data_IF_573089996461
#
_entry.id   IF_573089996461
#
_cell.length_a   1.000
_cell.length_b   1.000
_cell.length_c   1.000
_cell.angle_alpha   90.00
_cell.angle_beta   90.00
_cell.angle_gamma   90.00
#
_symmetry.space_group_name_H-M   'P 1'
#
loop_
_entity.id
_entity.type
_entity.pdbx_description
1 polymer ?
#
# COMPACT_ATOMS: atom_id res chain seq x y z
N UNK A 1 21.50 4.71 25.87
CA UNK A 1 21.03 4.62 25.41
C UNK A 1 20.53 3.57 25.69
N UNK A 2 20.86 3.20 25.94
CA UNK A 2 20.49 2.44 25.42
C UNK A 2 19.66 1.83 25.88
N UNK A 3 18.90 2.25 25.84
CA UNK A 3 17.96 1.56 26.92
C UNK A 3 16.92 1.57 26.71
N UNK A 4 16.72 3.13 27.26
CA UNK A 4 15.46 3.08 27.32
C UNK A 4 14.56 2.89 26.79
N UNK A 5 13.98 4.12 26.25
CA UNK A 5 13.14 4.40 25.68
C UNK A 5 13.82 3.18 24.65
N UNK A 6 14.57 2.20 25.38
CA UNK A 6 14.41 1.14 24.90
C UNK A 6 13.37 -0.38 25.42
N UNK A 7 13.41 -0.30 26.31
CA UNK A 7 11.88 -0.73 26.39
C UNK A 7 10.72 -0.72 25.61
N UNK A 8 10.54 0.50 25.60
CA UNK A 8 9.28 0.47 23.97
C UNK A 8 9.88 -0.05 23.09
N UNK A 9 11.23 0.57 22.90
CA UNK A 9 11.46 -0.27 21.34
C UNK A 9 11.36 -1.78 21.18
N UNK A 10 12.21 -2.20 22.52
CA UNK A 10 11.93 -3.70 22.68
C UNK A 10 10.84 -4.33 22.35
N UNK A 11 9.52 -3.91 23.41
CA UNK A 11 8.11 -4.37 22.72
C UNK A 11 7.78 -4.33 21.82
N UNK A 12 8.19 -3.01 20.87
CA UNK A 12 7.13 -3.16 19.56
C UNK A 12 8.10 -4.09 18.37
N UNK A 13 9.02 -4.23 18.90
CA UNK A 13 9.97 -4.91 17.64
C UNK A 13 9.87 -6.59 18.19
N UNK A 14 9.44 -6.82 19.17
CA UNK A 14 8.95 -8.46 19.58
C UNK A 14 7.74 -8.70 19.52
N UNK A 15 7.08 -7.46 19.09
CA UNK A 15 5.20 -8.04 18.76
C UNK A 15 5.49 -9.05 16.92
N UNK A 16 5.25 -10.15 17.49
CA UNK A 16 5.63 -10.44 15.75
C UNK A 16 3.90 -10.33 15.02
N UNK A 17 2.94 -10.13 15.93
CA UNK A 17 1.77 -10.09 15.07
C UNK A 17 1.74 -8.70 14.11
N UNK A 18 2.21 -7.56 15.60
CA UNK A 18 2.24 -6.39 14.65
C UNK A 18 3.30 -5.89 13.58
N UNK A 19 4.48 -6.70 13.40
CA UNK A 19 5.81 -7.18 12.43
C UNK A 19 5.44 -7.66 10.97
N UNK A 20 4.12 -8.71 12.00
CA UNK A 20 3.58 -9.59 10.40
C UNK A 20 2.74 -8.62 9.89
N UNK A 21 1.81 -8.15 10.19
CA UNK A 21 1.12 -7.45 9.53
C UNK A 21 1.82 -6.28 8.89
N UNK A 22 2.98 -5.25 9.34
CA UNK A 22 3.51 -4.17 8.48
C UNK A 22 4.55 -5.57 7.68
N UNK A 23 4.61 -6.24 7.56
CA UNK A 23 5.77 -7.04 6.73
C UNK A 23 4.55 -7.48 5.42
N UNK A 24 2.82 -7.89 5.92
CA UNK A 24 1.90 -8.14 4.42
C UNK A 24 2.14 -7.12 4.24
N UNK A 25 1.63 -6.01 4.78
CA UNK A 25 1.13 -4.63 4.01
C UNK A 25 2.24 -4.15 3.34
N UNK A 26 3.74 -3.94 3.62
CA UNK A 26 4.93 -3.51 3.00
C UNK A 26 4.52 -4.49 1.23
N UNK A 27 4.47 -6.13 1.33
CA UNK A 27 4.40 -6.85 0.21
C UNK A 27 3.20 -6.45 -0.29
N UNK A 28 2.40 -6.20 -0.25
CA UNK A 28 1.28 -6.18 -0.75
C UNK A 28 1.24 -4.72 -1.22
N UNK A 29 1.17 -4.03 -0.76
CA UNK A 29 2.17 -2.23 -1.34
C UNK A 29 2.75 -2.55 -2.84
N UNK A 30 3.83 -3.06 -2.13
CA UNK A 30 4.67 -3.40 -3.28
C UNK A 30 4.25 -4.26 -4.69
N UNK A 31 3.23 -5.07 -4.17
CA UNK A 31 2.32 -6.35 -5.51
C UNK A 31 1.13 -5.01 -6.15
N UNK A 32 0.68 -4.46 -5.65
CA UNK A 32 -0.12 -3.05 -6.39
C UNK A 32 0.57 -2.34 -6.89
N UNK A 33 1.54 -1.58 -6.38
CA UNK A 33 2.67 -0.86 -7.25
C UNK A 33 2.67 -1.45 -8.76
N UNK A 34 3.54 -2.96 -8.56
CA UNK A 34 3.87 -3.61 -9.42
C UNK A 34 3.13 -3.79 -10.57
N UNK A 35 1.71 -4.40 -10.19
CA UNK A 35 0.43 -4.51 -11.11
C UNK A 35 0.43 -3.16 -11.72
N UNK A 36 -0.28 -2.10 -10.84
CA UNK A 36 -0.47 -0.68 -11.37
C UNK A 36 0.40 -0.37 -12.64
N UNK A 37 1.66 -0.36 -12.30
CA UNK A 37 2.83 -0.09 -13.40
C UNK A 37 2.95 -0.61 -14.59
N UNK A 38 2.64 -2.13 -14.77
CA UNK A 38 2.31 -2.60 -15.12
C UNK A 38 0.90 -2.86 -16.56
N UNK A 39 0.13 -2.32 -15.61
CA UNK A 39 -1.24 -2.21 -16.70
C UNK A 39 -1.32 -0.62 -17.18
N UNK A 40 -0.72 -0.05 -16.01
CA UNK A 40 -0.73 1.73 -17.15
C UNK A 40 -0.20 1.72 -18.16
N UNK A 41 0.81 0.52 -18.37
CA UNK A 41 1.42 0.58 -19.38
C UNK A 41 0.65 0.18 -20.88
N UNK A 42 -0.33 -1.19 -20.38
CA UNK A 42 -1.57 -1.62 -21.83
C UNK A 42 -2.25 -0.49 -21.47
N UNK A 43 -2.56 0.05 -20.41
CA UNK A 43 -3.86 1.16 -20.95
C UNK A 43 -3.38 2.18 -21.54
N UNK A 44 -1.93 2.70 -21.78
CA UNK A 44 -1.69 3.72 -22.26
C UNK A 44 -1.43 3.42 -23.81
N UNK A 45 -0.76 1.95 -23.74
CA UNK A 45 -0.98 1.57 -25.48
C UNK A 45 -2.36 1.42 -26.01
N UNK A 46 -3.63 0.58 -24.67
CA UNK A 46 -5.02 1.16 -25.65
C UNK A 46 -5.74 2.62 -26.04
N UNK A 47 -4.62 3.57 -25.26
CA UNK A 47 -5.23 5.23 -25.62
C UNK A 47 -5.82 4.85 -24.63
N UNK A 48 -6.11 4.88 -23.26
CA UNK A 48 -6.96 5.16 -21.91
C UNK A 48 -6.21 6.18 -20.98
N UNK A 49 -6.21 7.44 -21.80
CA UNK A 49 -5.08 8.18 -21.35
C UNK A 49 -5.64 8.36 -19.39
N UNK A 50 -7.34 8.59 -19.08
CA UNK A 50 -7.48 8.37 -17.63
C UNK A 50 -7.38 7.39 -17.18
N UNK A 51 -7.26 6.48 -17.10
CA UNK A 51 -6.91 5.05 -16.68
C UNK A 51 -5.69 5.31 -16.22
N UNK A 52 -4.89 5.28 -17.46
CA UNK A 52 -3.29 5.47 -16.89
C UNK A 52 -3.03 6.12 -15.84
N UNK A 53 -3.52 7.70 -15.54
CA UNK A 53 -3.66 8.70 -14.57
C UNK A 53 -3.62 7.71 -13.31
N UNK A 54 -5.30 7.16 -12.83
CA UNK A 54 -5.85 7.05 -12.07
C UNK A 54 -4.30 5.62 -11.79
N UNK A 55 -3.55 4.97 -12.41
CA UNK A 55 -3.17 3.56 -11.88
C UNK A 55 -1.25 3.98 -11.60
N UNK A 56 -1.07 5.20 -12.11
CA UNK A 56 0.10 5.64 -12.10
C UNK A 56 0.25 6.17 -10.49
N UNK A 57 -0.87 7.04 -9.99
CA UNK A 57 -1.73 7.46 -9.05
C UNK A 57 -1.13 6.23 -7.70
N UNK A 58 -2.06 5.54 -8.64
CA UNK A 58 -1.95 4.18 -7.16
C UNK A 58 0.18 3.54 -6.97
N UNK A 59 0.24 3.46 -8.20
CA UNK A 59 1.58 2.91 -8.16
C UNK A 59 2.52 3.74 -7.46
N UNK A 60 2.09 5.19 -7.46
CA UNK A 60 3.15 6.03 -6.76
C UNK A 60 2.76 6.13 -5.30
N UNK A 61 1.62 6.07 -4.70
CA UNK A 61 1.16 6.07 -3.04
C UNK A 61 1.79 4.45 -2.78
N UNK A 62 1.33 3.52 -3.66
CA UNK A 62 1.99 2.41 -3.16
C UNK A 62 3.36 2.01 -2.71
N UNK A 63 4.18 2.66 -3.59
CA UNK A 63 5.75 2.58 -3.52
C UNK A 63 6.24 3.81 -2.26
N UNK A 64 5.57 4.53 -2.02
CA UNK A 64 5.71 5.22 -1.30
C UNK A 64 5.09 5.08 0.65
N UNK A 65 4.14 4.38 0.51
CA UNK A 65 3.57 3.87 1.88
C UNK A 65 4.53 2.55 2.38
N UNK A 66 4.98 1.56 0.86
CA UNK A 66 5.76 0.96 1.48
C UNK A 66 7.04 1.23 1.79
N UNK A 67 7.82 2.40 1.39
CA UNK A 67 8.90 2.69 1.97
C UNK A 67 8.76 3.44 2.81
N UNK A 68 7.78 3.65 3.73
CA UNK A 68 7.42 4.24 4.66
C UNK A 68 7.46 3.73 6.22
N UNK A 69 6.94 2.67 5.65
CA UNK A 69 7.37 1.40 6.79
C UNK A 69 8.53 0.87 6.87
N UNK A 70 9.14 0.29 5.61
CA UNK A 70 10.31 0.19 5.58
C UNK A 70 11.55 0.88 6.04
N UNK A 71 11.23 2.16 6.07
CA UNK A 71 12.39 2.62 6.99
C UNK A 71 11.61 2.81 8.48
N UNK A 72 10.88 2.46 9.17
CA UNK A 72 10.11 2.84 10.10
C UNK A 72 9.44 4.13 10.05
N UNK A 73 8.71 4.91 9.76
CA UNK A 73 8.63 6.44 9.49
C UNK A 73 7.15 6.19 10.34
N UNK A 74 7.34 7.26 11.59
CA UNK A 74 6.27 7.53 12.21
C UNK A 74 5.77 8.28 11.55
N UNK A 75 5.07 8.64 10.33
CA UNK A 75 4.24 9.05 9.47
C UNK A 75 3.91 7.56 8.80
N UNK A 76 4.21 6.47 8.72
CA UNK A 76 3.36 5.45 7.84
C UNK A 76 1.98 5.41 7.97
N UNK A 77 1.40 5.84 9.52
CA UNK A 77 -0.24 5.93 9.21
C UNK A 77 -0.79 6.75 8.41
N UNK A 78 -0.43 8.06 7.91
CA UNK A 78 -1.19 8.84 7.68
C UNK A 78 -0.75 8.71 6.09
N UNK A 79 0.67 7.68 5.31
CA UNK A 79 0.89 6.97 4.16
C UNK A 79 -0.35 6.04 4.06
N UNK A 80 -0.83 5.08 4.87
CA UNK A 80 -1.28 4.11 4.26
C UNK A 80 -2.82 4.34 4.68
N UNK A 81 -3.59 5.49 5.44
CA UNK A 81 -4.09 6.01 5.26
C UNK A 81 -4.80 6.49 3.51
N UNK A 82 -3.92 7.45 2.95
CA UNK A 82 -4.15 8.00 1.99
C UNK A 82 -4.03 6.40 0.50
N UNK A 83 -3.07 5.63 0.96
CA UNK A 83 -2.70 4.52 0.45
C UNK A 83 -4.20 3.93 -0.08
N UNK A 84 -4.88 3.51 0.91
CA UNK A 84 -5.96 3.00 1.40
C UNK A 84 -7.48 3.58 0.56
N UNK A 85 -7.83 4.48 0.45
CA UNK A 85 -8.18 5.68 -0.55
C UNK A 85 -8.31 5.70 -2.00
N UNK A 86 -6.84 5.52 -1.71
CA UNK A 86 -6.32 5.77 -3.63
C UNK A 86 -6.55 4.25 -3.83
N UNK A 87 -6.03 3.01 -3.52
CA UNK A 87 -6.29 1.90 -4.06
C UNK A 87 -7.80 1.51 -3.96
N UNK A 88 -8.64 2.05 -3.30
CA UNK A 88 -10.07 1.74 -3.52
C UNK A 88 -10.16 2.29 -4.35
N UNK A 89 -10.36 3.58 -4.82
CA UNK A 89 -10.67 4.13 -6.20
C UNK A 89 -9.87 3.56 -7.45
N UNK A 90 -9.12 3.06 -7.17
CA UNK A 90 -8.27 2.41 -8.38
C UNK A 90 -8.81 1.07 -8.70
N UNK A 91 -9.54 0.29 -7.47
CA UNK A 91 -9.45 -0.45 -7.87
C UNK A 91 -11.11 -1.27 -8.60
N UNK A 92 -11.74 0.00 -8.09
CA UNK A 92 -12.67 1.13 -9.49
C UNK A 92 -12.75 1.17 -10.44
N UNK A 93 -11.78 1.61 -10.84
CA UNK A 93 -11.61 1.22 -12.57
C UNK A 93 -10.85 0.66 -13.19
N UNK A 94 -9.94 -0.49 -12.33
CA UNK A 94 -9.95 -1.70 -13.03
C UNK A 94 -11.10 -2.75 -13.02
N UNK A 95 -12.45 -2.03 -12.08
CA UNK A 95 -13.13 -3.17 -12.65
C UNK A 95 -13.90 -2.79 -13.38
N UNK A 96 -13.95 -1.12 -14.10
CA UNK A 96 -14.82 -1.37 -15.06
C UNK A 96 -13.57 -1.02 -16.45
N UNK A 97 -12.41 -1.55 -15.83
CA UNK A 97 -11.47 -2.02 -17.50
C UNK A 97 -12.13 -3.56 -17.51
N UNK A 98 -12.30 -4.34 -16.64
CA UNK A 98 -12.29 -5.75 -16.69
C UNK A 98 -11.56 -6.19 -16.14
N UNK A 99 -10.17 -5.20 -15.58
CA UNK A 99 -9.02 -6.50 -15.10
C UNK A 99 -9.09 -6.86 -13.68
N UNK A 100 -9.53 -8.35 -13.29
CA UNK A 100 -9.53 -8.33 -11.81
C UNK A 100 -8.39 -8.59 -11.22
N UNK A 101 -7.38 -9.18 -11.68
CA UNK A 101 -6.59 -9.10 -10.96
C UNK A 101 -6.02 -7.94 -10.84
N UNK A 102 -5.79 -6.74 -11.46
CA UNK A 102 -5.36 -5.12 -10.86
C UNK A 102 -6.56 -4.82 -9.51
N UNK A 103 -7.88 -4.74 -9.64
CA UNK A 103 -8.58 -4.52 -9.04
C UNK A 103 -8.45 -5.36 -7.67
N UNK A 104 -8.54 -6.80 -7.76
CA UNK A 104 -7.74 -8.00 -6.31
C UNK A 104 -6.04 -6.92 -5.88
N UNK A 105 -5.50 -6.78 -6.75
CA UNK A 105 -4.23 -6.08 -5.70
C UNK A 105 -4.52 -5.15 -5.43
N UNK A 106 -5.25 -4.26 -5.83
CA UNK A 106 -5.65 -3.08 -5.03
C UNK A 106 -6.40 -3.07 -3.83
N UNK A 107 -7.59 -4.20 -4.09
CA UNK A 107 -8.20 -4.18 -2.53
C UNK A 107 -7.58 -5.25 -1.49
N UNK A 108 -6.51 -6.02 -1.99
CA UNK A 108 -6.01 -6.66 -1.18
C UNK A 108 -5.08 -5.54 -0.47
N UNK A 109 -4.51 -4.42 -1.08
CA UNK A 109 -3.73 -3.37 -0.61
C UNK A 109 -4.28 -2.62 0.61
N UNK A 110 -5.20 -2.06 -0.22
CA UNK A 110 -6.42 -1.30 0.88
C UNK A 110 -6.67 -1.52 1.54
N UNK A 111 -6.97 -3.37 2.19
CA UNK A 111 -7.25 -3.83 2.86
C UNK A 111 -6.20 -4.09 4.10
N UNK A 112 -4.99 -4.37 3.49
CA UNK A 112 -4.07 -4.59 4.49
C UNK A 112 -3.51 -3.24 4.95
N UNK A 113 -3.88 -1.76 4.39
CA UNK A 113 -3.50 -0.52 4.66
C UNK A 113 -4.67 -0.63 5.60
N UNK A 114 -5.20 -0.60 5.73
CA UNK A 114 -6.49 -0.36 6.90
C UNK A 114 -6.20 -1.02 8.08
N UNK A 115 -6.03 -2.14 8.30
CA UNK A 115 -5.73 -2.66 9.31
C UNK A 115 -4.46 -2.05 10.11
N UNK A 116 -3.45 -1.10 9.18
CA UNK A 116 -2.40 -0.91 9.69
C UNK A 116 -3.13 0.57 10.60
N UNK A 117 -3.42 0.78 9.74
CA UNK A 117 -4.21 2.37 10.53
C UNK A 117 -4.96 2.16 11.83
N UNK A 118 -5.95 1.09 12.03
CA UNK A 118 -6.66 0.61 13.12
C UNK A 118 -5.80 0.17 14.20
N UNK A 119 -4.33 -0.49 13.92
CA UNK A 119 -3.67 -0.88 14.68
C UNK A 119 -3.40 0.12 15.63
N UNK A 120 -2.66 1.63 14.66
CA UNK A 120 -2.11 2.59 15.15
C UNK A 120 -2.72 3.85 15.75
N UNK A 121 -4.15 3.52 15.67
CA UNK A 121 -5.48 4.58 16.23
C UNK A 121 -5.90 4.71 17.62
#
# INVERSE_FOLDING_TARGET
MKQQNTGNMAQNAVNPMILGQMRDCINDCLNCHNVCMDRAMGTLAAGKPEHVKVLLDCAEICLATAHSMMRSSQLHGYFCNACQAVCTHCAGICDTMGDRDCANACRTCATSCQQIVKMIS
#
